data_IF_238747749931
#
_entry.id   IF_238747749931
#
_cell.length_a   1.000
_cell.length_b   1.000
_cell.length_c   1.000
_cell.angle_alpha   90.00
_cell.angle_beta   90.00
_cell.angle_gamma   90.00
#
_symmetry.space_group_name_H-M   'P 1'
#
loop_
_entity.id
_entity.type
_entity.pdbx_description
1 polymer ?
#
# COMPACT_ATOMS: atom_id res chain seq x y z
N UNK A 1 14.43 -8.31 -21.73
CA UNK A 1 13.50 -8.67 -19.85
C UNK A 1 12.75 -9.59 -19.90
N UNK A 2 12.47 -10.03 -18.66
CA UNK A 2 11.54 -11.02 -18.51
C UNK A 2 9.93 -10.53 -18.56
N UNK A 3 9.74 -9.55 -18.67
CA UNK A 3 8.57 -9.01 -18.46
C UNK A 3 7.72 -8.35 -20.64
N UNK A 4 8.98 -8.03 -20.67
CA UNK A 4 9.22 -8.23 -22.42
C UNK A 4 8.84 -9.12 -23.01
N UNK A 5 9.27 -10.49 -22.42
CA UNK A 5 9.18 -11.65 -23.04
C UNK A 5 7.76 -12.18 -22.53
N UNK A 6 6.74 -11.63 -21.65
CA UNK A 6 5.81 -11.71 -21.12
C UNK A 6 4.69 -11.22 -22.22
N UNK A 7 5.10 -10.17 -22.02
CA UNK A 7 4.12 -9.03 -23.28
C UNK A 7 4.45 -9.58 -24.95
N UNK A 8 5.27 -9.65 -25.26
CA UNK A 8 5.00 -10.90 -26.06
C UNK A 8 4.75 -12.14 -26.79
N UNK A 9 4.00 -12.67 -25.64
CA UNK A 9 3.63 -13.74 -25.60
C UNK A 9 1.86 -13.37 -25.53
N UNK A 10 1.26 -11.96 -25.66
CA UNK A 10 0.09 -11.66 -26.05
C UNK A 10 -0.31 -12.46 -27.02
N UNK A 11 -1.37 -12.98 -27.46
CA UNK A 11 -1.98 -13.93 -28.89
C UNK A 11 -2.59 -12.85 -29.57
N UNK A 12 -2.49 -12.69 -31.21
CA UNK A 12 -2.97 -12.11 -31.90
C UNK A 12 -4.75 -11.58 -31.62
N UNK A 13 -4.84 -10.83 -31.64
CA UNK A 13 -6.34 -9.98 -30.63
C UNK A 13 -5.96 -9.72 -29.14
N UNK A 14 -5.23 -10.26 -28.62
CA UNK A 14 -5.04 -9.26 -27.26
C UNK A 14 -4.71 -8.04 -27.04
N UNK A 15 -5.06 -7.60 -25.78
CA UNK A 15 -4.26 -6.61 -25.74
C UNK A 15 -3.38 -6.36 -24.41
N UNK A 16 -2.64 -5.24 -24.89
CA UNK A 16 -1.32 -5.13 -23.68
C UNK A 16 -2.08 -3.87 -23.55
N UNK A 17 -2.62 -3.82 -21.63
CA UNK A 17 -2.66 -2.56 -20.87
C UNK A 17 -1.30 -2.49 -20.08
N UNK A 18 -0.90 -1.07 -20.06
CA UNK A 18 0.52 -0.82 -20.06
C UNK A 18 0.61 0.33 -18.84
N UNK A 19 0.61 0.21 -17.43
CA UNK A 19 1.24 1.82 -16.79
C UNK A 19 1.84 2.21 -17.41
N UNK A 20 1.52 4.14 -17.23
CA UNK A 20 2.22 4.94 -18.07
C UNK A 20 3.81 5.29 -17.13
N UNK A 21 4.88 5.40 -17.65
CA UNK A 21 6.07 5.17 -16.84
C UNK A 21 6.82 4.38 -16.63
N UNK A 22 6.47 3.00 -17.43
CA UNK A 22 7.18 1.76 -17.46
C UNK A 22 7.88 1.81 -18.68
N UNK A 23 9.15 1.15 -18.84
CA UNK A 23 10.04 1.24 -20.05
C UNK A 23 9.13 0.24 -21.13
N UNK A 24 8.12 -0.37 -21.44
CA UNK A 24 7.06 -1.39 -22.02
C UNK A 24 6.29 -0.04 -23.04
N UNK A 25 5.91 -0.84 -24.01
CA UNK A 25 4.95 -0.24 -24.92
C UNK A 25 3.85 -1.11 -25.08
N UNK A 26 2.36 -0.77 -24.73
CA UNK A 26 1.25 -1.39 -25.03
C UNK A 26 0.29 -0.55 -25.73
N UNK A 27 -0.86 -1.66 -25.78
CA UNK A 27 -2.01 -0.71 -26.51
C UNK A 27 -2.49 0.27 -26.25
N UNK A 28 -3.10 0.11 -25.13
CA UNK A 28 -3.61 1.03 -23.62
C UNK A 28 -2.70 1.86 -22.64
N UNK A 29 -2.62 2.52 -22.39
CA UNK A 29 -1.69 2.80 -21.51
C UNK A 29 -2.57 3.38 -20.08
N UNK A 30 -2.38 3.41 -18.90
CA UNK A 30 -3.06 3.44 -18.25
C UNK A 30 -2.29 4.86 -16.84
N UNK A 31 -2.72 5.23 -16.22
CA UNK A 31 -2.43 6.66 -15.28
C UNK A 31 -3.73 6.69 -13.96
N UNK A 32 -2.96 6.77 -12.69
CA UNK A 32 -3.77 8.25 -11.73
C UNK A 32 -3.45 9.59 -12.18
N UNK A 33 -4.25 10.39 -12.31
CA UNK A 33 -4.05 11.66 -12.40
C UNK A 33 -3.23 12.06 -13.71
N UNK A 34 -3.11 11.66 -14.60
CA UNK A 34 -2.33 11.70 -15.68
C UNK A 34 -2.80 11.49 -17.14
N UNK A 35 -3.02 12.42 -17.67
CA UNK A 35 -4.03 12.28 -18.80
C UNK A 35 -3.08 10.68 -20.12
N UNK A 36 -3.78 10.11 -20.42
CA UNK A 36 -3.02 9.06 -21.31
C UNK A 36 -4.25 8.07 -21.37
N UNK A 37 -4.42 6.85 -22.07
CA UNK A 37 -5.85 6.38 -23.13
C UNK A 37 -6.95 6.21 -21.85
N UNK A 38 -6.32 5.22 -20.68
CA UNK A 38 -7.24 5.68 -19.45
C UNK A 38 -6.69 5.90 -18.17
N UNK A 39 -7.29 6.78 -17.49
CA UNK A 39 -6.78 7.61 -16.58
C UNK A 39 -8.17 7.74 -15.38
N UNK A 40 -7.42 7.99 -14.05
CA UNK A 40 -8.38 8.20 -13.38
C UNK A 40 -8.24 10.16 -13.05
N UNK A 41 -9.14 10.75 -12.84
CA UNK A 41 -8.70 12.48 -12.32
C UNK A 41 -9.86 12.52 -11.34
N UNK A 42 -10.12 13.83 -10.33
CA UNK A 42 -10.20 14.14 -9.52
C UNK A 42 -10.50 13.11 -8.16
N UNK A 43 -9.15 12.70 -7.56
CA UNK A 43 -9.20 12.04 -6.84
C UNK A 43 -8.80 12.59 -5.72
N UNK A 44 -9.87 12.22 -4.47
CA UNK A 44 -10.39 12.61 -3.68
C UNK A 44 -10.61 11.69 -2.34
N UNK A 45 -10.60 12.41 -0.95
CA UNK A 45 -11.03 11.61 0.28
C UNK A 45 -12.74 12.46 0.81
N UNK A 46 -13.74 11.53 0.34
CA UNK A 46 -14.53 11.83 1.04
C UNK A 46 -14.99 11.01 2.38
N UNK A 47 -14.85 11.38 3.96
CA UNK A 47 -15.50 10.85 5.00
C UNK A 47 -14.67 9.33 5.34
N UNK A 48 -13.48 9.45 5.02
CA UNK A 48 -12.26 8.34 4.75
C UNK A 48 -12.39 7.32 4.12
N UNK A 49 -12.72 7.53 2.85
CA UNK A 49 -13.22 6.78 2.07
C UNK A 49 -12.99 7.63 0.49
N UNK A 50 -12.08 7.05 -0.47
CA UNK A 50 -11.78 7.34 -1.80
C UNK A 50 -12.62 7.55 -3.15
N UNK A 51 -12.69 8.37 -3.42
CA UNK A 51 -13.67 8.78 -5.02
C UNK A 51 -13.04 9.22 -5.81
N UNK A 52 -12.90 9.05 -7.06
CA UNK A 52 -12.61 9.28 -8.38
C UNK A 52 -13.59 9.14 -9.92
N UNK A 53 -12.93 10.22 -10.68
CA UNK A 53 -13.32 9.86 -12.11
C UNK A 53 -12.47 9.18 -12.86
N UNK A 54 -13.26 7.90 -13.66
CA UNK A 54 -12.38 7.09 -14.71
C UNK A 54 -12.44 7.72 -16.21
N UNK A 55 -11.30 8.21 -16.79
CA UNK A 55 -11.57 8.51 -18.23
C UNK A 55 -11.12 7.52 -19.04
N UNK A 56 -11.56 7.12 -20.22
CA UNK A 56 -10.85 6.79 -21.72
C UNK A 56 -11.74 7.55 -22.93
N UNK A 57 -10.79 7.39 -24.06
CA UNK A 57 -11.64 7.72 -25.25
C UNK A 57 -13.22 7.50 -25.53
N UNK A 58 -13.48 6.83 -24.66
CA UNK A 58 -14.88 5.87 -25.28
C UNK A 58 -16.22 5.78 -23.90
N UNK A 59 -15.50 6.30 -23.05
CA UNK A 59 -15.99 6.09 -21.75
C UNK A 59 -15.64 6.90 -20.25
N UNK A 60 -16.61 7.75 -19.84
CA UNK A 60 -16.24 8.30 -19.13
C UNK A 60 -17.13 7.97 -17.47
N UNK A 61 -17.04 7.64 -16.49
CA UNK A 61 -17.39 7.48 -15.16
C UNK A 61 -17.38 8.44 -14.00
N UNK A 62 -18.12 8.74 -13.54
CA UNK A 62 -18.14 9.75 -12.56
C UNK A 62 -18.01 9.54 -11.26
N UNK A 63 -17.79 10.11 -10.46
CA UNK A 63 -17.94 9.84 -8.38
C UNK A 63 -17.95 8.31 -7.96
N UNK A 64 -16.99 7.23 -8.82
CA UNK A 64 -16.86 6.29 -8.41
C UNK A 64 -16.07 6.06 -7.16
N UNK A 65 -17.14 5.34 -6.47
CA UNK A 65 -16.66 5.16 -4.69
C UNK A 65 -15.81 3.98 -4.76
N UNK A 66 -14.50 3.71 -4.44
CA UNK A 66 -13.98 2.92 -4.17
C UNK A 66 -13.59 2.19 -2.96
N UNK A 67 -14.27 1.12 -3.19
CA UNK A 67 -14.42 0.26 -1.19
C UNK A 67 -13.15 -0.16 -0.56
N UNK A 68 -12.39 -0.12 -1.32
CA UNK A 68 -10.92 -0.05 -0.83
C UNK A 68 -10.05 1.09 -0.54
N UNK A 69 -9.27 1.54 0.52
CA UNK A 69 -8.59 2.71 0.07
C UNK A 69 -7.18 2.68 -0.41
N UNK A 70 -6.88 4.19 -0.63
CA UNK A 70 -5.29 3.75 -1.23
C UNK A 70 -4.86 4.18 -2.58
N UNK A 71 -4.00 5.28 -3.05
CA UNK A 71 -4.30 5.96 -4.15
C UNK A 71 -3.29 4.66 -5.01
N UNK A 72 -2.48 3.41 -4.43
CA UNK A 72 -2.57 2.81 -5.58
C UNK A 72 -3.31 1.81 -5.75
N UNK A 73 -4.70 1.68 -5.17
CA UNK A 73 -5.80 0.80 -5.40
C UNK A 73 -6.91 1.89 -6.54
N UNK A 74 -6.85 3.09 -6.56
CA UNK A 74 -7.25 4.05 -7.33
C UNK A 74 -6.66 3.42 -8.84
N UNK A 75 -5.14 3.54 -8.86
CA UNK A 75 -4.71 3.30 -10.18
C UNK A 75 -4.75 1.91 -10.46
N UNK A 76 -4.91 0.37 -10.03
CA UNK A 76 -5.17 -0.47 -9.76
C UNK A 76 -6.65 -0.29 -10.47
N UNK A 77 -7.90 0.04 -9.64
CA UNK A 77 -9.08 0.29 -10.33
C UNK A 77 -9.36 0.92 -11.79
N UNK A 78 -8.27 1.83 -12.45
CA UNK A 78 -8.41 2.43 -13.65
C UNK A 78 -7.68 0.94 -14.43
N UNK A 79 -6.64 0.05 -14.50
CA UNK A 79 -6.60 -0.63 -15.38
C UNK A 79 -7.67 -2.04 -15.05
N UNK A 80 -8.14 -2.09 -14.04
CA UNK A 80 -9.98 -3.08 -13.95
C UNK A 80 -10.91 -2.49 -14.71
N UNK A 81 -10.95 -1.39 -14.56
CA UNK A 81 -12.45 -0.52 -15.10
C UNK A 81 -11.95 -0.48 -16.62
N UNK A 82 -10.70 -0.75 -17.56
CA UNK A 82 -10.00 -0.53 -18.48
C UNK A 82 -10.38 -2.30 -19.37
N UNK A 83 -9.70 -3.18 -18.47
CA UNK A 83 -10.35 -4.51 -18.23
C UNK A 83 -11.88 -4.87 -18.92
N UNK A 84 -12.72 -4.76 -17.74
CA UNK A 84 -13.67 -4.50 -17.88
C UNK A 84 -14.66 -3.70 -19.07
N UNK A 85 -13.90 -2.63 -19.48
CA UNK A 85 -14.83 -1.81 -20.66
C UNK A 85 -14.46 -3.03 -21.95
N UNK A 86 -13.49 -3.25 -21.88
CA UNK A 86 -13.38 -4.42 -22.73
C UNK A 86 -13.89 -5.26 -23.37
N UNK A 87 -14.30 -5.62 -22.48
CA UNK A 87 -15.35 -7.03 -21.90
C UNK A 87 -16.38 -6.40 -22.05
N UNK A 88 -16.86 -5.37 -22.31
CA UNK A 88 -18.29 -4.60 -22.21
C UNK A 88 -19.21 -5.09 -21.08
N UNK A 89 -18.29 -5.27 -20.13
CA UNK A 89 -19.08 -4.88 -18.93
C UNK A 89 -19.65 -3.56 -18.54
N UNK A 90 -21.27 -3.36 -18.07
CA UNK A 90 -21.82 -1.93 -18.44
C UNK A 90 -21.29 -1.61 -17.30
N UNK A 91 -21.19 -0.35 -17.27
CA UNK A 91 -20.61 1.01 -16.44
C UNK A 91 -21.05 1.22 -14.96
N UNK A 92 -22.60 0.41 -14.68
CA UNK A 92 -23.19 0.47 -13.50
C UNK A 92 -22.64 -0.82 -12.24
N UNK A 93 -22.38 -2.04 -13.27
CA UNK A 93 -21.84 -3.00 -12.55
C UNK A 93 -20.21 -3.15 -12.20
N UNK A 94 -19.70 -2.60 -13.10
CA UNK A 94 -18.09 -2.15 -13.20
C UNK A 94 -18.53 -1.20 -11.29
N UNK A 95 -19.07 0.05 -11.18
CA UNK A 95 -19.10 0.51 -10.67
C UNK A 95 -19.43 -0.18 -9.12
N UNK A 96 -20.69 -1.20 -9.23
CA UNK A 96 -21.15 -1.48 -7.73
C UNK A 96 -20.29 -2.26 -7.22
N UNK A 97 -19.36 -3.47 -8.05
CA UNK A 97 -18.40 -3.98 -7.88
C UNK A 97 -16.90 -3.62 -7.11
N UNK A 98 -16.78 -2.15 -8.04
CA UNK A 98 -15.52 -1.44 -7.26
C UNK A 98 -15.95 -1.15 -5.94
N UNK A 99 -17.32 -0.56 -6.12
CA UNK A 99 -17.99 -0.27 -4.68
C UNK A 99 -17.74 -1.62 -3.20
N UNK A 100 -18.69 -2.44 -3.39
CA UNK A 100 -18.70 -3.61 -2.87
C UNK A 100 -17.65 -4.35 -2.83
N UNK A 101 -16.48 -4.05 -3.57
CA UNK A 101 -14.97 -4.94 -3.25
C UNK A 101 -14.18 -4.71 -1.69
N UNK A 102 -13.95 -5.90 -1.05
CA UNK A 102 -14.07 -5.83 0.63
C UNK A 102 -12.55 -5.71 0.64
N UNK A 103 -11.55 -6.11 -0.83
CA UNK A 103 -10.18 -6.04 -0.95
C UNK A 103 -9.37 -7.47 -0.50
N UNK A 104 -8.10 -7.86 -0.01
CA UNK A 104 -7.46 -9.10 0.14
C UNK A 104 -6.50 -8.47 1.48
N UNK A 105 -6.57 -9.57 1.78
CA UNK A 105 -5.85 -9.58 3.42
C UNK A 105 -4.80 -8.93 2.97
N UNK A 106 -4.22 -8.16 4.24
CA UNK A 106 -2.75 -7.67 4.26
C UNK A 106 -2.52 -6.92 3.01
N UNK A 107 -3.73 -6.34 2.62
CA UNK A 107 -3.45 -5.55 0.93
C UNK A 107 -4.61 -4.13 1.94
N UNK A 108 -3.57 -3.03 2.19
CA UNK A 108 -4.90 -2.14 3.33
C UNK A 108 -5.84 -2.91 4.02
N UNK A 109 -5.94 -3.81 4.53
CA UNK A 109 -6.28 -4.17 5.66
C UNK A 109 -7.09 -3.32 6.61
N UNK A 110 -7.86 -3.27 6.54
CA UNK A 110 -9.04 -2.58 8.54
C UNK A 110 -8.47 -3.31 9.34
N UNK A 111 -8.32 -4.00 10.32
CA UNK A 111 -7.99 -4.61 11.07
C UNK A 111 -9.17 -4.20 12.82
N UNK A 112 -8.50 -2.60 12.77
CA UNK A 112 -9.53 -1.78 13.51
C UNK A 112 -10.17 -0.36 12.82
N UNK A 113 -11.28 0.19 12.89
CA UNK A 113 -11.37 1.10 12.54
C UNK A 113 -12.47 1.23 13.58
N UNK A 114 -12.55 2.43 14.16
CA UNK A 114 -13.56 3.25 14.93
C UNK A 114 -13.45 4.91 15.00
N UNK A 115 -13.80 5.86 15.92
CA UNK A 115 -13.58 6.87 16.24
C UNK A 115 -11.73 7.35 16.51
N UNK A 116 -11.54 6.16 17.71
CA UNK A 116 -10.54 6.82 18.72
C UNK A 116 -9.50 5.98 17.71
N UNK A 117 -9.39 4.63 17.42
CA UNK A 117 -8.17 3.70 16.87
C UNK A 117 -8.84 3.29 15.47
N UNK A 118 -7.49 3.53 14.54
CA UNK A 118 -7.60 3.01 13.36
C UNK A 118 -6.39 2.03 13.10
N UNK A 119 -6.64 0.65 12.84
CA UNK A 119 -5.28 -0.28 12.50
C UNK A 119 -5.41 -0.89 11.09
N UNK A 120 -4.64 -0.89 10.30
CA UNK A 120 -4.30 -1.42 8.89
C UNK A 120 -3.29 -2.27 8.95
N UNK A 121 -3.64 -3.21 8.18
CA UNK A 121 -2.01 -4.06 8.25
C UNK A 121 -2.26 -4.09 6.36
N UNK A 122 -1.01 -3.92 6.29
CA UNK A 122 -0.01 -3.93 4.93
C UNK A 122 1.02 -5.13 4.52
N UNK A 123 0.57 -5.45 3.50
CA UNK A 123 2.08 -6.33 2.36
C UNK A 123 3.36 -5.45 1.90
N UNK A 124 3.00 -4.33 1.92
CA UNK A 124 3.99 -3.69 1.09
C UNK A 124 5.53 -3.50 2.05
N UNK A 125 6.52 -3.89 1.03
CA UNK A 125 7.56 -4.09 1.51
C UNK A 125 8.77 -4.05 0.34
N UNK A 126 8.49 -3.05 -0.22
CA UNK A 126 9.46 -2.45 -1.30
C UNK A 126 8.89 -0.75 -0.99
N UNK A 127 10.16 -0.05 -0.90
CA UNK A 127 9.98 1.86 -0.78
C UNK A 127 9.34 2.27 -1.60
N UNK A 128 8.69 1.90 -2.82
CA UNK A 128 7.51 2.31 -3.62
C UNK A 128 5.97 1.81 -2.93
N UNK A 129 5.98 0.58 -2.91
CA UNK A 129 4.54 0.30 -2.54
C UNK A 129 4.62 1.18 -0.74
N UNK A 130 6.01 0.64 0.24
CA UNK A 130 5.33 2.07 1.30
C UNK A 130 5.11 3.32 0.92
N UNK A 131 5.53 4.02 0.19
CA UNK A 131 4.86 5.37 -0.75
C UNK A 131 3.80 5.72 -0.65
N UNK A 132 3.09 4.59 -1.55
CA UNK A 132 2.03 4.84 -2.05
C UNK A 132 1.10 4.62 -0.46
N UNK A 133 1.73 3.28 -0.16
CA UNK A 133 0.84 3.20 1.35
C UNK A 133 0.66 4.05 2.65
N UNK A 134 1.83 4.73 2.62
CA UNK A 134 2.18 6.05 3.92
C UNK A 134 1.75 7.20 3.46
N UNK A 135 1.78 7.56 1.95
CA UNK A 135 1.02 8.66 1.75
C UNK A 135 -0.52 8.43 1.72
N UNK A 136 -1.12 7.71 1.33
CA UNK A 136 -1.89 7.09 1.55
C UNK A 136 -2.79 7.15 2.73
N UNK A 137 -1.85 6.53 3.72
CA UNK A 137 -2.38 7.06 5.36
C UNK A 137 -2.78 8.39 5.96
N UNK A 138 -1.37 9.08 5.52
CA UNK A 138 -1.04 10.61 5.79
C UNK A 138 -2.67 11.63 5.07
N UNK A 139 -2.80 10.98 4.05
CA UNK A 139 -4.22 11.54 3.03
C UNK A 139 -4.95 11.16 3.89
N UNK A 140 -5.66 10.06 4.14
CA UNK A 140 -6.78 9.96 4.78
C UNK A 140 -7.10 9.94 6.75
N UNK A 141 -6.04 10.32 6.92
CA UNK A 141 -6.03 10.54 8.82
C UNK A 141 -5.25 12.29 8.81
N UNK A 142 -5.41 12.76 7.99
CA UNK A 142 -4.37 14.18 8.68
C UNK A 142 -3.88 14.61 9.73
N UNK A 143 -4.67 14.48 10.51
CA UNK A 143 -5.00 15.01 12.21
C UNK A 143 -4.41 13.81 12.89
N UNK A 144 -3.98 12.44 12.98
CA UNK A 144 -3.85 11.51 13.55
C UNK A 144 -2.45 10.93 13.33
N UNK A 145 -1.68 10.86 14.56
CA UNK A 145 -0.44 11.00 14.59
C UNK A 145 -0.13 9.06 14.08
N UNK A 146 0.70 9.18 12.92
CA UNK A 146 0.60 7.83 12.28
C UNK A 146 1.83 6.96 13.12
N UNK A 147 1.69 5.92 13.76
CA UNK A 147 2.55 5.06 14.31
C UNK A 147 2.50 3.71 13.49
N UNK A 148 4.05 3.49 13.07
CA UNK A 148 4.80 2.63 11.85
C UNK A 148 4.97 1.75 12.17
N UNK A 149 4.82 0.16 12.24
CA UNK A 149 5.32 -0.83 12.71
C UNK A 149 5.92 -1.39 11.39
N UNK A 150 7.44 -1.29 10.85
CA UNK A 150 7.63 -2.13 9.75
C UNK A 150 8.53 -3.57 10.24
N UNK A 151 8.67 -4.34 9.46
CA UNK A 151 9.48 -5.62 9.67
C UNK A 151 10.14 -5.94 8.15
N UNK A 152 11.82 -5.24 7.88
CA UNK A 152 12.05 -5.12 6.39
C UNK A 152 12.03 -6.73 6.03
N UNK A 153 11.81 -6.92 4.87
CA UNK A 153 11.90 -8.74 4.34
C UNK A 153 13.17 -8.33 3.37
N UNK A 154 14.07 -10.01 3.66
CA UNK A 154 15.14 -9.77 2.80
C UNK A 154 16.44 -9.07 3.33
N UNK A 155 17.77 -9.48 3.83
CA UNK A 155 18.69 -8.57 3.63
C UNK A 155 19.25 -7.86 2.47
N UNK A 156 19.52 -8.56 1.19
CA UNK A 156 19.43 -8.29 -0.22
C UNK A 156 18.68 -7.30 -0.60
N UNK A 157 17.29 -6.99 -0.34
CA UNK A 157 16.36 -6.16 -0.93
C UNK A 157 16.51 -4.77 0.23
N UNK A 158 17.03 -5.07 1.91
CA UNK A 158 17.07 -3.83 2.31
C UNK A 158 18.47 -3.39 2.58
N UNK A 159 19.80 -3.88 1.40
CA UNK A 159 20.98 -3.06 1.49
C UNK A 159 20.29 -2.38 0.17
N UNK A 160 19.98 -3.02 -0.55
CA UNK A 160 19.62 -2.01 -2.26
C UNK A 160 18.70 -1.33 -2.11
N UNK A 161 17.79 -1.33 -1.22
CA UNK A 161 17.22 -0.66 -1.51
C UNK A 161 17.38 0.64 -0.05
N UNK A 162 18.22 0.59 0.54
CA UNK A 162 18.99 1.69 2.07
C UNK A 162 17.57 2.75 2.14
N UNK A 163 18.51 3.27 0.93
CA UNK A 163 18.17 5.09 0.71
C UNK A 163 17.03 5.31 0.75
N UNK A 164 15.86 4.59 -0.29
CA UNK A 164 14.59 4.32 -0.40
C UNK A 164 13.86 4.19 0.73
N UNK A 165 14.40 2.98 1.70
CA UNK A 165 13.32 2.73 2.96
C UNK A 165 13.96 3.79 3.56
N UNK A 166 15.22 4.51 4.01
CA UNK A 166 15.04 5.69 5.05
C UNK A 166 14.34 6.60 4.77
N UNK A 167 14.17 7.12 3.33
CA UNK A 167 13.15 8.29 3.17
C UNK A 167 11.69 8.13 2.85
N UNK A 168 11.35 6.98 2.63
CA UNK A 168 9.84 7.00 2.81
C UNK A 168 9.58 6.35 4.45
N UNK A 169 10.14 6.12 5.31
CA UNK A 169 9.99 5.64 6.67
C UNK A 169 9.94 6.93 7.17
N UNK A 170 10.91 7.95 7.15
CA UNK A 170 10.65 9.20 7.68
C UNK A 170 9.34 9.96 7.65
N UNK A 171 8.57 9.08 6.68
CA UNK A 171 7.01 9.95 6.29
C UNK A 171 5.98 9.93 7.81
N UNK A 172 6.06 8.38 9.19
CA UNK A 172 6.01 8.12 9.73
C UNK A 172 5.94 9.39 10.98
N UNK A 173 5.07 9.65 12.04
CA UNK A 173 5.35 10.48 13.04
C UNK A 173 5.96 9.58 14.12
N UNK A 174 6.16 8.51 14.42
CA UNK A 174 6.81 7.25 14.93
C UNK A 174 6.93 6.18 14.42
N UNK A 175 8.10 5.11 14.34
CA UNK A 175 8.67 4.45 13.88
C UNK A 175 9.18 3.01 14.82
N UNK A 176 8.02 2.01 14.76
CA UNK A 176 8.73 0.73 15.40
C UNK A 176 9.47 0.02 14.48
N UNK A 177 10.43 0.30 14.34
CA UNK A 177 11.55 -1.07 13.50
C UNK A 177 11.57 -2.43 14.13
N UNK A 178 11.59 -3.47 13.37
CA UNK A 178 11.66 -4.39 13.71
C UNK A 178 12.75 -5.26 13.26
N UNK A 179 13.52 -6.69 13.36
CA UNK A 179 14.57 -7.36 12.83
C UNK A 179 14.17 -7.47 11.72
N UNK A 180 14.68 -7.55 10.60
CA UNK A 180 14.95 -8.35 9.04
C UNK A 180 14.20 -9.37 8.93
N UNK A 181 13.41 -10.13 8.36
CA UNK A 181 12.99 -10.94 8.16
C UNK A 181 13.77 -12.00 7.14
N UNK A 182 14.52 -12.57 7.75
CA UNK A 182 15.45 -13.66 5.95
C UNK A 182 14.81 -14.40 4.68
N UNK A 183 13.80 -14.68 5.63
CA UNK A 183 13.16 -15.62 4.76
C UNK A 183 13.81 -16.72 4.38
N UNK A 184 14.58 -17.06 3.20
CA UNK A 184 15.81 -17.82 2.80
C UNK A 184 17.49 -17.20 2.57
N UNK A 185 17.23 -15.98 3.10
CA UNK A 185 18.71 -15.32 2.87
C UNK A 185 19.35 -15.53 4.08
N UNK A 186 21.31 -15.82 3.73
CA UNK A 186 22.07 -15.64 4.54
C UNK A 186 21.70 -14.75 5.25
N UNK A 187 22.35 -13.97 6.64
CA UNK A 187 22.62 -12.86 7.32
C UNK A 187 23.84 -11.68 6.05
N UNK A 188 23.98 -10.37 5.67
CA UNK A 188 24.53 -10.15 4.91
C UNK A 188 25.85 -9.07 5.84
N UNK A 189 27.28 -9.20 5.92
CA UNK A 189 28.13 -8.38 7.37
C UNK A 189 27.35 -6.98 6.71
N UNK A 190 27.19 -6.32 8.00
CA UNK A 190 26.67 -4.85 8.08
C UNK A 190 25.42 -4.68 7.33
N UNK A 191 24.76 -5.64 7.34
CA UNK A 191 23.60 -5.25 6.42
C UNK A 191 22.21 -5.84 7.96
N UNK A 192 21.81 -4.66 8.81
CA UNK A 192 20.76 -5.19 9.96
C UNK A 192 19.86 -3.85 9.54
N UNK A 193 18.85 -4.54 11.06
CA UNK A 193 17.85 -3.04 11.07
C UNK A 193 18.56 -1.99 12.22
N UNK A 194 19.44 -2.03 13.13
CA UNK A 194 19.98 -0.89 13.57
C UNK A 194 20.76 -0.39 12.38
N UNK A 195 21.78 -1.06 11.21
CA UNK A 195 22.41 0.15 10.22
C UNK A 195 20.51 0.80 9.61
N UNK A 196 19.82 0.68 8.91
CA UNK A 196 18.50 1.02 8.49
C UNK A 196 18.34 1.54 9.51
N UNK A 197 18.39 2.09 10.59
CA UNK A 197 17.52 2.58 11.74
C UNK A 197 18.39 4.07 11.64
N UNK A 198 19.67 3.73 11.66
CA UNK A 198 20.34 4.88 11.81
C UNK A 198 20.21 5.88 10.81
N UNK A 199 19.75 5.57 9.29
CA UNK A 199 19.78 6.22 8.33
C UNK A 199 18.80 7.04 8.11
N UNK A 200 17.35 6.58 8.76
CA UNK A 200 16.42 7.02 8.78
C UNK A 200 16.30 8.41 9.34
N UNK A 201 15.64 9.66 8.74
CA UNK A 201 16.25 10.66 9.44
C UNK A 201 14.67 11.30 9.96
N UNK A 202 14.31 10.60 11.66
CA UNK A 202 13.19 10.44 11.97
C UNK A 202 13.54 11.02 13.84
N UNK A 203 12.72 11.44 14.57
CA UNK A 203 13.34 11.84 15.66
C UNK A 203 12.65 10.79 16.50
N UNK A 204 11.64 10.21 16.58
CA UNK A 204 10.66 9.14 17.01
C UNK A 204 10.72 7.72 16.19
N UNK A 205 11.91 7.20 16.38
CA UNK A 205 12.40 5.59 16.35
C UNK A 205 13.33 4.92 16.93
N UNK A 206 12.34 3.81 16.72
CA UNK A 206 13.37 2.92 17.63
C UNK A 206 13.35 1.21 17.33
N UNK A 207 14.40 0.51 17.18
CA UNK A 207 14.39 -0.81 17.25
C UNK A 207 13.53 -1.54 18.35
N UNK A 208 12.52 -2.52 17.98
CA UNK A 208 11.70 -3.35 18.57
C UNK A 208 12.00 -4.48 18.29
N UNK A 209 11.26 -5.58 19.82
CA UNK A 209 11.04 -7.23 19.55
C UNK A 209 9.53 -7.34 19.07
N UNK A 210 8.90 -8.19 18.81
CA UNK A 210 7.35 -8.57 18.93
C UNK A 210 6.39 -8.00 20.05
N UNK A 211 7.34 -8.46 21.36
CA UNK A 211 6.63 -8.44 22.61
C UNK A 211 6.84 -6.94 22.90
N UNK A 212 7.71 -6.09 22.52
CA UNK A 212 7.80 -4.93 23.12
C UNK A 212 6.89 -3.86 22.14
N UNK A 213 6.69 -4.33 20.98
CA UNK A 213 5.36 -3.64 19.97
C UNK A 213 4.27 -4.18 20.75
N UNK A 214 3.61 -4.91 21.00
CA UNK A 214 2.60 -5.44 22.02
C UNK A 214 2.40 -4.21 22.99
N UNK A 215 3.55 -4.24 23.82
CA UNK A 215 3.73 -3.54 25.16
C UNK A 215 3.24 -2.17 24.81
N UNK A 216 3.95 -1.77 23.74
CA UNK A 216 3.64 -0.20 23.65
C UNK A 216 2.74 0.00 22.76
N UNK A 217 2.15 -0.49 22.02
CA UNK A 217 0.45 -0.32 21.75
C UNK A 217 -0.24 -0.33 22.60
N UNK A 218 -0.05 -0.95 23.70
CA UNK A 218 -1.11 -1.34 25.03
C UNK A 218 -0.44 0.10 25.73
N UNK A 219 0.20 0.70 25.82
CA UNK A 219 0.83 1.90 27.27
C UNK A 219 0.25 3.39 26.35
N UNK A 220 0.63 3.05 25.17
CA UNK A 220 0.70 4.19 24.28
C UNK A 220 -0.74 4.30 23.52
N UNK A 221 -1.52 3.58 22.92
CA UNK A 221 -2.72 3.50 22.69
C UNK A 221 -2.47 4.42 21.74
N UNK A 222 -2.39 4.18 20.39
CA UNK A 222 -1.80 4.84 18.97
C UNK A 222 -3.16 5.17 18.87
N UNK A 223 -3.12 6.07 18.32
CA UNK A 223 -4.88 6.68 17.10
C UNK A 223 -4.81 6.07 16.03
N UNK A 224 -3.57 5.86 15.01
CA UNK A 224 -3.21 5.77 13.85
C UNK A 224 -1.63 4.49 13.78
N UNK A 225 -2.58 3.04 13.71
CA UNK A 225 -1.78 2.50 13.75
C UNK A 225 -1.74 1.74 12.31
N UNK A 226 -0.24 1.24 11.89
CA UNK A 226 -0.01 0.47 10.92
C UNK A 226 0.83 -0.65 10.99
N UNK A 227 0.73 -1.86 10.13
CA UNK A 227 1.61 -2.42 10.58
C UNK A 227 2.15 -3.20 9.12
N UNK A 228 3.63 -3.26 8.84
CA UNK A 228 3.58 -3.42 7.15
C UNK A 228 5.00 -3.97 7.20
N UNK A 229 4.60 -5.01 6.18
CA UNK A 229 5.78 -5.79 5.74
C UNK A 229 5.44 -7.62 4.93
N UNK A 230 6.02 -8.19 4.57
CA UNK A 230 5.98 -9.29 4.21
C UNK A 230 7.06 -10.22 4.72
N UNK A 231 7.22 -9.77 5.94
CA UNK A 231 7.71 -11.22 6.85
C UNK A 231 6.59 -11.78 7.81
N UNK A 232 7.06 -12.21 8.86
CA UNK A 232 6.50 -12.80 9.56
C UNK A 232 5.20 -11.66 10.79
N UNK A 233 5.54 -10.65 10.64
CA UNK A 233 4.92 -9.56 11.41
C UNK A 233 3.33 -9.61 11.60
N UNK A 234 3.01 -10.39 10.34
CA UNK A 234 1.06 -10.57 10.09
C UNK A 234 0.80 -11.27 11.63
N UNK A 235 1.99 -11.95 12.34
CA UNK A 235 1.78 -12.51 13.71
C UNK A 235 1.24 -11.82 14.80
N UNK A 236 1.62 -10.60 14.38
CA UNK A 236 0.94 -9.63 15.51
C UNK A 236 -0.25 -9.15 15.52
N UNK A 237 -0.66 -9.22 14.19
CA UNK A 237 -2.18 -8.50 14.03
C UNK A 237 -3.36 -8.93 14.93
N UNK A 238 -3.17 -10.01 15.29
CA UNK A 238 -4.42 -10.72 16.05
C UNK A 238 -4.20 -10.14 17.69
N UNK A 239 -3.16 -10.27 17.85
CA UNK A 239 -2.70 -9.89 19.38
C UNK A 239 -2.64 -8.28 19.08
N UNK A 240 -2.60 -7.10 18.44
CA UNK A 240 -2.35 -6.20 18.18
C UNK A 240 -4.25 -5.37 18.13
N UNK A 241 -4.75 -6.23 17.32
CA UNK A 241 -6.44 -6.14 17.27
C UNK A 241 -7.12 -6.49 18.84
N UNK A 242 -6.56 -7.08 19.36
CA UNK A 242 -6.91 -7.64 21.07
C UNK A 242 -6.47 -6.48 21.90
N UNK A 243 -5.31 -5.80 21.73
CA UNK A 243 -5.20 -4.59 22.61
C UNK A 243 -6.06 -3.41 22.39
N UNK A 244 -5.97 -3.17 21.08
CA UNK A 244 -6.30 -1.80 20.59
C UNK A 244 -8.36 -2.23 20.82
N UNK A 245 -9.26 -3.10 21.01
CA UNK A 245 -10.43 -3.45 21.47
C UNK A 245 -10.33 -3.60 22.65
N UNK A 246 -9.40 -3.75 23.61
CA UNK A 246 -9.35 -4.08 24.99
C UNK A 246 -9.41 -2.74 25.80
N UNK A 247 -8.91 -1.62 25.22
CA UNK A 247 -8.13 -0.25 25.72
C UNK A 247 -9.79 0.55 25.55
N UNK A 248 -10.71 -0.09 26.30
CA UNK A 248 -11.78 0.87 26.31
C UNK A 248 -12.25 1.46 28.16
#
# INVERSE_FOLDING_TARGET
TSFEMFLDRVVDGGKKIVKVGLPFSGDISYAREQVCDAYAENVRVENGEFYFDYHSADLVIKDIHLGIPGLHNVENAVAAITVAHLLDIPADKIVAALSDFQGVKRRFEYIVKSDKNVYIDDYAHHPEELRAFLTSMKKLYPNKKLTVVFQPHLFSRTRDFVDGFAEVLALADELLLMEIYPARELPIPGVDSTWLLNKIELENKRLVSPEEVLEIVKTEDPELLVTVGAGDIDKLVKPLKEELNHAK
#
